data_IF_152011344221
#
_entry.id   IF_152011344221
#
_cell.length_a   1.000
_cell.length_b   1.000
_cell.length_c   1.000
_cell.angle_alpha   90.00
_cell.angle_beta   90.00
_cell.angle_gamma   90.00
#
_symmetry.space_group_name_H-M   'P 1'
#
loop_
_entity.id
_entity.type
_entity.pdbx_description
1 polymer ?
#
# COMPACT_ATOMS: atom_id res chain seq x y z
N UNK A 1 -39.33 -18.13 -43.28
CA UNK A 1 -38.99 -17.22 -42.56
C UNK A 1 -37.82 -17.57 -41.63
N UNK A 2 -36.92 -17.11 -41.38
CA UNK A 2 -35.87 -17.77 -40.62
C UNK A 2 -35.60 -16.15 -39.80
N UNK A 3 -35.76 -16.31 -38.01
CA UNK A 3 -35.60 -15.51 -37.29
C UNK A 3 -36.38 -16.02 -35.71
N UNK A 4 -35.72 -16.92 -35.19
CA UNK A 4 -35.89 -17.49 -34.14
C UNK A 4 -34.57 -18.44 -32.97
N UNK A 5 -33.65 -17.09 -33.25
CA UNK A 5 -32.34 -17.66 -32.79
C UNK A 5 -31.52 -16.44 -32.41
N UNK A 6 -31.80 -15.69 -31.06
CA UNK A 6 -31.10 -14.33 -31.34
C UNK A 6 -32.11 -13.73 -29.86
N UNK A 7 -32.32 -14.45 -29.10
CA UNK A 7 -32.18 -14.03 -27.11
C UNK A 7 -32.19 -14.82 -26.18
N UNK A 8 -31.36 -15.13 -26.20
CA UNK A 8 -30.35 -15.74 -25.61
C UNK A 8 -28.93 -16.14 -25.25
N UNK A 9 -28.23 -14.81 -25.53
CA UNK A 9 -26.94 -14.55 -25.75
C UNK A 9 -26.12 -13.47 -24.79
N UNK A 10 -27.35 -12.42 -24.13
CA UNK A 10 -27.08 -11.12 -23.74
C UNK A 10 -27.38 -10.94 -22.15
N UNK A 11 -27.21 -12.18 -21.65
CA UNK A 11 -27.19 -12.90 -20.04
C UNK A 11 -25.68 -12.85 -19.45
N UNK A 12 -25.10 -12.76 -20.18
CA UNK A 12 -23.40 -13.57 -19.53
C UNK A 12 -22.69 -11.91 -18.99
N UNK A 13 -22.94 -11.03 -19.21
CA UNK A 13 -22.32 -9.99 -18.72
C UNK A 13 -22.74 -9.76 -17.09
N UNK A 14 -23.05 -10.54 -16.41
CA UNK A 14 -23.01 -10.70 -14.73
C UNK A 14 -21.63 -10.28 -14.57
N UNK A 15 -21.07 -8.46 -14.29
CA UNK A 15 -20.06 -8.11 -13.62
C UNK A 15 -19.95 -8.59 -12.66
N UNK A 16 -18.13 -9.38 -12.28
CA UNK A 16 -18.00 -10.01 -11.46
C UNK A 16 -17.13 -8.44 -10.54
N UNK A 17 -18.53 -8.55 -9.27
CA UNK A 17 -18.45 -7.58 -8.45
C UNK A 17 -16.77 -7.30 -8.28
N UNK A 18 -15.78 -6.35 -8.90
CA UNK A 18 -14.68 -6.33 -8.84
C UNK A 18 -14.26 -6.12 -7.75
N UNK A 19 -13.92 -7.42 -6.86
CA UNK A 19 -13.01 -6.95 -6.10
C UNK A 19 -11.83 -6.68 -6.06
N UNK A 20 -11.68 -5.73 -5.64
CA UNK A 20 -10.74 -4.21 -5.87
C UNK A 20 -9.48 -4.46 -6.80
N UNK A 21 -9.34 -4.40 -7.96
CA UNK A 21 -8.60 -4.92 -8.98
C UNK A 21 -7.12 -5.08 -8.25
N UNK A 22 -6.69 -3.86 -7.43
CA UNK A 22 -5.12 -4.03 -7.11
C UNK A 22 -5.63 -4.85 -5.26
N UNK A 23 -6.12 -5.40 -5.05
CA UNK A 23 -6.00 -6.48 -3.93
C UNK A 23 -5.92 -7.53 -4.28
N UNK A 24 -5.43 -8.16 -5.48
CA UNK A 24 -4.78 -9.44 -5.66
C UNK A 24 -3.30 -9.77 -5.67
N UNK A 25 -2.61 -8.07 -5.68
CA UNK A 25 -1.12 -7.74 -5.49
C UNK A 25 -0.74 -8.56 -4.25
N UNK A 26 0.26 -9.67 -4.25
CA UNK A 26 0.68 -9.81 -2.17
C UNK A 26 2.36 -9.43 -2.73
N UNK A 27 2.70 -8.44 -1.72
CA UNK A 27 3.96 -8.25 -1.76
C UNK A 27 4.79 -9.43 -1.28
N UNK A 28 5.97 -9.92 -1.83
CA UNK A 28 6.68 -11.10 -1.72
C UNK A 28 6.06 -12.88 -2.24
N UNK A 29 4.65 -12.88 -2.74
CA UNK A 29 4.24 -13.47 -3.67
C UNK A 29 3.76 -12.99 -5.49
N UNK A 30 3.27 -12.24 -5.49
CA UNK A 30 3.15 -12.00 -6.80
C UNK A 30 4.22 -11.59 -7.51
N UNK A 31 4.27 -11.94 -8.64
CA UNK A 31 5.25 -11.47 -9.90
C UNK A 31 5.06 -10.82 -10.74
N UNK A 32 6.19 -10.23 -11.76
CA UNK A 32 5.86 -9.07 -12.61
C UNK A 32 5.13 -9.53 -13.76
N UNK A 33 4.65 -11.44 -14.12
CA UNK A 33 4.32 -11.32 -14.91
C UNK A 33 3.23 -11.56 -14.33
N UNK A 34 2.37 -11.87 -13.61
CA UNK A 34 0.81 -11.76 -12.56
C UNK A 34 -0.03 -10.58 -12.61
N UNK A 35 1.15 -9.04 -12.59
CA UNK A 35 1.22 -8.12 -12.10
C UNK A 35 0.50 -7.53 -13.80
N UNK A 36 1.16 -8.44 -15.13
CA UNK A 36 0.77 -7.89 -15.98
C UNK A 36 -0.12 -8.49 -16.64
N UNK A 37 -0.62 -9.77 -16.55
CA UNK A 37 -1.70 -10.29 -16.88
C UNK A 37 -3.17 -9.88 -16.37
N UNK A 38 -3.22 -8.85 -14.91
CA UNK A 38 -3.97 -8.95 -14.96
C UNK A 38 -4.57 -7.37 -15.19
N UNK A 39 -3.24 -6.37 -15.07
CA UNK A 39 -3.14 -5.00 -15.35
C UNK A 39 -3.15 -4.37 -16.32
N UNK A 40 -2.55 -5.75 -17.59
CA UNK A 40 -1.96 -4.60 -18.73
C UNK A 40 -0.32 -4.31 -18.31
N UNK A 41 -0.14 -3.47 -19.72
CA UNK A 41 0.95 -2.86 -19.19
C UNK A 41 1.37 -1.80 -18.49
N UNK A 42 2.22 -1.12 -17.95
CA UNK A 42 2.11 -0.30 -17.04
C UNK A 42 2.01 1.08 -18.32
N UNK A 43 1.63 2.28 -17.62
CA UNK A 43 2.34 3.80 -17.92
C UNK A 43 3.45 3.88 -18.75
N UNK A 44 4.05 3.52 -17.44
CA UNK A 44 5.84 3.81 -16.94
C UNK A 44 6.45 2.58 -16.85
N UNK A 45 7.59 2.01 -16.93
CA UNK A 45 8.94 1.23 -16.72
C UNK A 45 9.79 1.78 -16.74
N UNK A 46 10.89 1.77 -15.33
CA UNK A 46 11.83 2.29 -15.08
C UNK A 46 12.52 1.10 -14.31
N UNK A 47 14.12 0.61 -15.00
CA UNK A 47 14.98 0.40 -13.95
C UNK A 47 15.29 1.32 -12.96
N UNK A 48 15.39 0.68 -11.09
CA UNK A 48 15.36 1.46 -10.32
C UNK A 48 16.69 0.86 -9.57
N UNK A 49 17.66 1.85 -8.61
CA UNK A 49 18.18 1.15 -7.43
C UNK A 49 17.76 0.95 -6.29
N UNK A 50 17.63 0.11 -6.32
CA UNK A 50 16.74 0.25 -4.28
C UNK A 50 18.14 -0.75 -3.65
N UNK A 51 18.10 -0.12 -2.77
CA UNK A 51 19.50 -0.49 -1.81
C UNK A 51 21.02 -0.32 -2.30
N UNK A 52 20.95 -2.21 -3.34
CA UNK A 52 22.46 -2.00 -3.94
C UNK A 52 22.21 -3.04 -4.93
N UNK A 53 20.01 -3.30 -5.29
CA UNK A 53 20.20 -4.57 -6.60
C UNK A 53 19.41 -3.30 -7.22
N UNK A 54 19.37 -3.89 -8.44
CA UNK A 54 18.84 -4.02 -9.85
C UNK A 54 17.53 -4.17 -9.50
N UNK A 55 16.77 -3.59 -9.73
CA UNK A 55 15.15 -3.28 -9.49
C UNK A 55 14.43 -2.53 -10.90
N UNK A 56 12.99 -2.78 -10.94
CA UNK A 56 12.24 -2.68 -12.10
C UNK A 56 10.87 -1.56 -11.16
N UNK A 57 11.06 -0.86 -11.58
CA UNK A 57 9.68 -0.16 -11.03
C UNK A 57 8.53 0.07 -11.94
N UNK A 58 7.77 -0.39 -12.01
CA UNK A 58 6.40 0.21 -12.60
C UNK A 58 5.54 1.23 -12.17
N UNK A 59 4.79 2.19 -13.10
CA UNK A 59 3.68 2.93 -12.90
C UNK A 59 2.67 2.66 -13.81
N UNK A 60 1.07 2.83 -13.00
CA UNK A 60 0.04 2.84 -13.37
C UNK A 60 -0.84 4.22 -13.42
N UNK A 61 -0.98 4.67 -14.38
CA UNK A 61 -1.94 5.86 -14.04
C UNK A 61 -2.56 5.93 -15.25
N UNK A 62 -3.73 7.01 -15.63
CA UNK A 62 -4.89 7.69 -15.93
C UNK A 62 -5.45 6.46 -16.28
N UNK A 63 -6.03 5.90 -17.55
CA UNK A 63 -6.46 5.42 -18.49
C UNK A 63 -6.14 3.35 -17.53
N UNK A 64 -4.85 3.58 -17.33
CA UNK A 64 -4.12 2.18 -16.47
C UNK A 64 -4.36 2.27 -15.34
N UNK A 65 -4.35 3.12 -14.48
CA UNK A 65 -4.40 2.68 -13.28
C UNK A 65 -5.57 2.56 -13.01
N UNK A 66 -6.04 1.39 -11.38
CA UNK A 66 -7.02 0.98 -11.04
C UNK A 66 -8.55 1.88 -11.08
N UNK A 67 -9.69 1.33 -10.70
CA UNK A 67 -10.71 2.54 -10.56
C UNK A 67 -10.95 2.64 -8.85
N UNK A 68 -10.96 4.61 -9.19
CA UNK A 68 -10.48 4.69 -7.85
C UNK A 68 -9.36 5.42 -7.76
N UNK A 69 -8.39 4.84 -7.95
CA UNK A 69 -7.06 5.09 -8.49
C UNK A 69 -6.50 6.09 -8.85
N UNK A 70 -5.57 7.15 -8.33
CA UNK A 70 -4.89 7.96 -9.49
C UNK A 70 -3.53 7.86 -9.75
N UNK A 71 -3.18 6.86 -8.90
CA UNK A 71 -1.59 6.27 -9.20
C UNK A 71 -1.58 4.98 -8.64
N UNK A 72 -0.79 4.04 -9.35
CA UNK A 72 -0.17 2.72 -8.64
C UNK A 72 0.76 2.47 -9.06
N UNK A 73 2.19 2.25 -7.93
CA UNK A 73 3.21 2.08 -8.25
C UNK A 73 3.35 0.92 -8.05
N UNK A 74 4.41 -0.29 -8.24
CA UNK A 74 4.70 -1.69 -8.13
C UNK A 74 6.58 -1.25 -8.28
N UNK A 75 6.94 -1.90 -7.00
CA UNK A 75 8.40 -1.98 -7.19
C UNK A 75 8.23 -3.36 -7.42
N UNK A 76 9.38 -3.98 -7.87
CA UNK A 76 9.62 -5.44 -7.91
C UNK A 76 11.40 -5.72 -7.40
N UNK A 77 11.72 -6.57 -6.92
CA UNK A 77 13.19 -6.86 -6.54
C UNK A 77 13.12 -6.96 -5.14
N UNK A 78 12.37 -8.08 -4.49
CA UNK A 78 13.28 -8.67 -3.07
C UNK A 78 14.06 -9.49 -2.78
N UNK A 79 14.24 -9.20 -2.09
CA UNK A 79 16.12 -9.70 -1.52
C UNK A 79 15.17 -11.01 -0.30
N UNK A 80 15.48 -11.97 -0.40
CA UNK A 80 15.11 -13.33 0.43
C UNK A 80 16.28 -13.78 1.25
N UNK A 81 15.94 -14.47 2.14
CA UNK A 81 17.14 -15.68 2.69
C UNK A 81 17.62 -16.20 1.51
N UNK A 82 16.83 -16.46 0.32
CA UNK A 82 17.34 -17.83 -0.68
C UNK A 82 17.92 -16.58 -1.97
N UNK A 83 18.16 -15.37 -1.35
CA UNK A 83 18.58 -14.90 -2.36
C UNK A 83 17.97 -13.45 -2.82
N UNK A 84 18.21 -12.58 -4.04
CA UNK A 84 17.64 -11.85 -5.02
C UNK A 84 16.41 -12.26 -6.05
N UNK A 85 15.33 -11.40 -6.15
CA UNK A 85 14.28 -11.99 -6.88
C UNK A 85 13.96 -10.55 -7.54
N UNK A 86 14.11 -10.99 -8.89
CA UNK A 86 14.26 -9.98 -9.51
C UNK A 86 12.76 -8.78 -9.90
N UNK A 87 12.06 -10.19 -10.30
CA UNK A 87 10.22 -10.00 -10.92
C UNK A 87 9.21 -10.35 -9.49
N UNK A 88 9.63 -10.29 -8.49
CA UNK A 88 8.53 -10.77 -7.14
C UNK A 88 8.50 -9.10 -6.32
N UNK A 89 7.08 -8.52 -6.41
CA UNK A 89 6.83 -7.63 -6.01
C UNK A 89 7.19 -7.57 -4.88
N UNK A 90 8.35 -6.46 -4.39
CA UNK A 90 8.70 -6.11 -3.00
C UNK A 90 7.80 -4.78 -2.36
N UNK A 91 6.88 -3.80 -3.04
CA UNK A 91 6.31 -3.08 -2.59
C UNK A 91 5.10 -2.93 -3.44
N UNK A 92 4.14 -2.15 -3.36
CA UNK A 92 3.35 -1.36 -3.95
C UNK A 92 2.26 0.04 -3.57
N UNK A 93 2.41 0.77 -3.74
CA UNK A 93 1.99 1.65 -3.13
C UNK A 93 0.88 2.12 -4.57
N UNK A 94 -0.64 2.34 -3.62
CA UNK A 94 -1.71 3.33 -4.04
C UNK A 94 -2.35 4.72 -3.60
N UNK A 95 -1.86 5.64 -4.65
CA UNK A 95 -2.79 6.82 -4.34
C UNK A 95 -4.06 7.09 -4.87
N UNK A 96 -4.80 7.14 -3.58
CA UNK A 96 -6.43 6.51 -3.73
C UNK A 96 -6.75 8.41 -4.29
N UNK A 97 -8.19 7.97 -5.46
CA UNK A 97 -8.50 10.04 -5.35
C UNK A 97 -9.47 9.86 -3.88
N UNK A 98 -9.45 11.84 -3.61
CA UNK A 98 -10.12 11.76 -2.70
C UNK A 98 -11.49 11.03 -2.56
N UNK A 99 -12.07 11.33 -1.14
CA UNK A 99 -13.59 10.74 -0.87
C UNK A 99 -13.47 8.64 -1.03
N UNK A 100 -11.72 7.96 -1.83
CA UNK A 100 -12.11 6.73 -2.03
C UNK A 100 -12.14 5.89 -0.95
N UNK A 101 -10.93 6.35 -0.12
CA UNK A 101 -10.94 5.89 1.15
C UNK A 101 -10.76 6.89 2.06
N UNK A 102 -12.03 6.87 3.44
CA UNK A 102 -11.44 7.17 4.63
C UNK A 102 -10.83 6.69 5.57
N UNK A 103 -10.96 7.43 6.65
CA UNK A 103 -10.53 6.51 8.12
C UNK A 103 -11.69 5.23 8.46
N UNK A 104 -12.54 5.71 8.53
CA UNK A 104 -13.70 4.78 8.55
C UNK A 104 -13.84 3.62 8.05
N UNK A 105 -13.45 4.03 6.40
CA UNK A 105 -13.62 2.57 5.23
C UNK A 105 -12.03 1.80 5.94
N UNK A 106 -11.45 2.49 6.18
CA UNK A 106 -9.76 1.23 6.01
C UNK A 106 -9.73 1.05 7.72
N UNK A 107 -10.48 1.55 8.75
CA UNK A 107 -10.91 0.56 9.99
C UNK A 107 -12.03 -0.36 9.70
N UNK A 108 -13.21 -0.24 8.80
CA UNK A 108 -13.75 -1.38 8.08
C UNK A 108 -13.32 -2.14 7.46
N UNK A 109 -12.41 -1.88 7.04
CA UNK A 109 -11.83 -3.12 5.97
C UNK A 109 -10.14 -4.04 6.53
N UNK A 110 -9.53 -3.29 7.54
CA UNK A 110 -8.46 -3.46 7.88
C UNK A 110 -8.15 -4.08 9.54
N UNK A 111 -9.56 -3.56 10.28
CA UNK A 111 -9.68 -3.33 11.40
C UNK A 111 -8.51 -2.48 11.95
N UNK A 112 -8.79 -2.35 13.63
CA UNK A 112 -7.76 -1.60 14.30
C UNK A 112 -5.77 -1.75 14.10
N UNK A 113 -5.34 -0.62 13.57
CA UNK A 113 -3.79 -0.55 13.34
C UNK A 113 -3.53 -0.98 14.70
N UNK A 114 -2.27 -1.41 14.21
CA UNK A 114 -1.52 -2.32 15.45
C UNK A 114 -0.70 -0.91 16.12
N UNK A 115 -0.54 -0.10 15.25
CA UNK A 115 0.46 1.05 15.58
C UNK A 115 -0.16 2.26 14.90
N UNK A 116 -0.14 3.92 15.26
CA UNK A 116 -0.63 5.19 15.12
C UNK A 116 0.73 5.70 14.86
N UNK A 117 0.63 6.43 13.74
CA UNK A 117 1.93 7.48 14.27
C UNK A 117 1.66 8.64 13.41
N UNK A 118 2.67 9.80 13.19
CA UNK A 118 2.74 11.02 12.47
C UNK A 118 4.06 10.92 11.85
N UNK A 119 3.96 11.21 10.23
CA UNK A 119 5.57 11.08 9.44
C UNK A 119 4.83 12.65 8.14
N UNK A 120 5.72 13.88 8.96
CA UNK A 120 5.84 14.76 9.03
C UNK A 120 4.41 15.09 9.53
N UNK A 121 3.35 15.87 8.15
CA UNK A 121 2.10 16.58 8.43
C UNK A 121 1.26 15.17 8.16
N UNK A 122 1.33 14.05 7.82
CA UNK A 122 0.56 12.78 7.84
C UNK A 122 0.17 12.24 8.88
N UNK A 123 -1.05 11.97 9.07
CA UNK A 123 -1.00 11.00 10.14
C UNK A 123 -0.83 9.50 9.81
N UNK A 124 -0.61 8.36 10.32
CA UNK A 124 -0.21 7.19 9.66
C UNK A 124 -0.66 6.23 10.29
N UNK A 125 -1.15 5.06 10.07
CA UNK A 125 -1.65 3.83 10.14
C UNK A 125 -0.99 2.85 10.07
N UNK A 126 -0.49 1.65 10.87
CA UNK A 126 0.25 0.62 10.33
C UNK A 126 -0.23 -0.51 11.01
N UNK A 127 0.11 -1.56 10.34
CA UNK A 127 -0.89 -3.17 9.79
C UNK A 127 0.48 -3.26 9.92
N UNK A 128 1.03 -4.53 11.13
CA UNK A 128 2.12 -5.50 10.69
C UNK A 128 2.26 -6.41 9.64
N UNK A 129 0.49 -6.85 9.35
CA UNK A 129 0.30 -7.66 8.29
C UNK A 129 1.46 -6.86 6.59
N UNK A 130 1.96 -5.84 6.76
CA UNK A 130 2.77 -5.07 5.87
C UNK A 130 1.83 -3.80 5.23
N UNK A 131 0.90 -3.41 5.81
CA UNK A 131 -0.07 -2.26 5.32
C UNK A 131 0.57 -0.61 6.09
N UNK A 132 0.99 0.00 5.39
CA UNK A 132 0.89 1.79 5.50
C UNK A 132 -0.10 2.42 5.36
N UNK A 133 -1.07 3.42 6.12
CA UNK A 133 -1.74 4.17 5.50
C UNK A 133 -2.02 5.44 5.54
N UNK A 134 -1.30 6.47 4.72
CA UNK A 134 -0.83 7.51 5.11
C UNK A 134 -2.48 8.72 4.79
N UNK A 135 -2.51 9.19 5.35
CA UNK A 135 -4.05 9.96 5.44
C UNK A 135 -3.24 11.57 5.06
N UNK A 136 -4.30 12.41 4.32
CA UNK A 136 -3.73 13.72 4.00
C UNK A 136 -3.53 14.41 5.42
N UNK A 137 -3.61 16.12 5.13
CA UNK A 137 -3.40 17.12 6.05
C UNK A 137 -4.64 17.13 6.84
N UNK A 138 -5.71 16.93 6.61
CA UNK A 138 -6.72 17.25 6.85
C UNK A 138 -6.86 15.78 8.03
N UNK A 139 -6.68 14.69 8.03
CA UNK A 139 -6.29 13.32 8.52
C UNK A 139 -7.74 12.39 8.41
N UNK A 140 -8.45 13.01 7.07
CA UNK A 140 -9.55 12.38 6.70
C UNK A 140 -9.38 11.62 5.41
N UNK A 141 -8.70 11.84 4.92
CA UNK A 141 -9.12 10.88 3.29
C UNK A 141 -7.38 10.28 3.53
N UNK A 142 -7.75 8.93 2.41
CA UNK A 142 -6.15 8.11 2.33
C UNK A 142 -5.50 8.99 1.80
N UNK A 143 -4.27 9.83 1.48
CA UNK A 143 -3.45 9.85 0.75
C UNK A 143 -2.74 8.80 -0.30
N UNK A 144 -2.41 8.01 0.89
CA UNK A 144 -1.32 6.78 0.09
C UNK A 144 -1.37 6.06 0.75
N UNK A 145 -1.57 4.29 0.48
CA UNK A 145 -1.90 3.43 0.90
C UNK A 145 -0.52 2.94 0.57
N UNK A 146 0.84 1.96 1.22
CA UNK A 146 1.93 1.15 1.20
C UNK A 146 1.43 -0.09 1.47
N UNK A 147 1.98 -0.84 0.66
CA UNK A 147 1.86 -2.20 0.47
C UNK A 147 3.11 -3.20 0.42
N UNK A 148 3.70 -4.07 1.56
CA UNK A 148 5.10 -4.46 2.02
C UNK A 148 4.86 -5.78 2.45
N UNK A 149 5.61 -6.57 2.41
CA UNK A 149 5.39 -8.20 2.89
C UNK A 149 5.70 -7.97 4.62
N UNK A 150 4.85 -8.72 5.38
CA UNK A 150 4.55 -8.57 6.49
C UNK A 150 5.86 -8.08 6.96
N UNK A 151 5.58 -7.51 8.17
CA UNK A 151 6.95 -6.60 8.98
C UNK A 151 7.11 -7.33 10.52
N UNK A 152 8.12 -7.62 10.31
CA UNK A 152 8.73 -7.99 12.05
C UNK A 152 8.43 -7.05 12.77
N UNK A 153 7.89 -8.06 13.74
CA UNK A 153 7.63 -7.32 15.12
C UNK A 153 9.03 -7.01 15.18
N UNK A 154 8.45 -5.31 15.46
CA UNK A 154 9.57 -4.87 16.05
C UNK A 154 10.45 -4.93 17.86
N UNK A 155 11.18 -4.98 17.93
CA UNK A 155 11.44 -5.41 19.66
C UNK A 155 10.86 -4.29 20.07
N UNK A 156 10.44 -5.06 21.46
CA UNK A 156 9.93 -3.19 22.23
C UNK A 156 10.69 -2.41 22.44
N UNK A 157 10.28 -1.52 22.31
CA UNK A 157 11.26 0.31 22.12
C UNK A 157 11.62 -0.03 23.71
N UNK A 158 12.81 -0.43 23.77
CA UNK A 158 13.71 0.01 25.13
C UNK A 158 12.64 1.42 25.59
N UNK A 159 12.39 1.11 27.28
CA UNK A 159 12.07 2.49 27.39
C UNK A 159 12.94 3.95 27.31
N UNK A 160 12.34 4.72 27.28
CA UNK A 160 12.82 5.93 26.89
C UNK A 160 13.84 6.42 28.14
N UNK A 161 15.37 7.23 27.80
CA UNK A 161 15.71 7.06 29.13
C UNK A 161 15.23 8.46 29.88
N UNK A 162 14.24 8.21 31.09
CA UNK A 162 14.04 9.02 32.30
C UNK A 162 14.96 10.24 31.97
N UNK A 163 13.45 11.12 31.65
CA UNK A 163 14.59 12.67 31.53
C UNK A 163 15.21 13.10 32.94
N UNK A 164 16.31 13.97 33.26
CA UNK A 164 17.08 13.79 34.30
C UNK A 164 15.96 14.93 35.07
N UNK A 165 15.83 14.71 36.30
CA UNK A 165 15.11 15.20 37.39
C UNK A 165 15.02 16.75 37.69
N UNK A 166 14.50 17.38 37.70
CA UNK A 166 14.41 18.64 37.13
C UNK A 166 15.21 19.38 38.71
N UNK A 167 17.01 20.09 38.70
CA UNK A 167 17.74 20.29 39.93
C UNK A 167 17.00 21.15 40.78
N UNK A 168 16.22 20.69 41.90
CA UNK A 168 15.72 21.28 43.08
C UNK A 168 16.76 22.37 43.69
N UNK A 169 15.90 24.00 43.00
CA UNK A 169 17.34 24.80 43.40
C UNK A 169 16.73 24.72 44.84
N UNK A 170 18.18 24.66 46.16
CA UNK A 170 17.85 25.15 47.21
C UNK A 170 17.97 26.32 47.32
N UNK A 171 17.10 26.83 48.66
CA UNK A 171 17.06 28.68 48.87
C UNK A 171 18.34 28.78 49.09
N UNK A 172 18.75 30.11 48.78
CA UNK A 172 19.86 31.42 49.47
C UNK A 172 19.26 31.87 50.37
N UNK A 173 20.12 31.31 51.69
CA UNK A 173 19.83 32.21 52.88
C UNK A 173 20.54 33.20 52.93
N UNK A 174 20.64 34.40 53.42
CA UNK A 174 20.52 35.46 53.64
C UNK A 174 22.41 36.50 53.51
#
# INVERSE_FOLDING_TARGET
MRAAVAALALLLLAGTAVAEEWGAIVPGTTTAAAVRARHGAPTRSAPVKIDKYDALQWVYEGAQAPAGIRRMTVDFGLLTPGGYQPDVVRTFRLEPRPRIFDRRTILAGWGVPTKTGREGEADVYFYQEGLLVYFDKSGFDVAAMVFTPPQPEAPPSAPAPAAPAPATTAPRQR
#
